data_IF_409762507742
#
_entry.id   IF_409762507742
#
_cell.length_a   1.000
_cell.length_b   1.000
_cell.length_c   1.000
_cell.angle_alpha   90.00
_cell.angle_beta   90.00
_cell.angle_gamma   90.00
#
_symmetry.space_group_name_H-M   'P 1'
#
loop_
_entity.id
_entity.type
_entity.pdbx_description
1 polymer ?
#
# COMPACT_ATOMS: atom_id res chain seq x y z
N UNK A 1 -19.65 -23.87 66.75
CA UNK A 1 -18.62 -24.00 67.02
C UNK A 1 -16.97 -23.65 66.44
N UNK A 2 -16.67 -22.34 66.29
CA UNK A 2 -15.51 -22.04 67.21
C UNK A 2 -14.20 -23.23 66.50
N UNK A 3 -12.85 -22.62 66.01
CA UNK A 3 -12.03 -21.81 66.68
C UNK A 3 -10.69 -21.83 65.69
N UNK A 4 -10.15 -20.78 65.28
CA UNK A 4 -9.21 -20.28 65.49
C UNK A 4 -8.09 -21.51 65.73
N UNK A 5 -6.70 -21.17 64.77
CA UNK A 5 -5.88 -20.29 64.59
C UNK A 5 -4.63 -21.33 64.39
N UNK A 6 -3.42 -20.59 63.48
CA UNK A 6 -2.26 -19.86 63.64
C UNK A 6 -0.98 -20.36 63.52
N UNK A 7 0.05 -19.97 63.27
CA UNK A 7 1.36 -19.97 63.24
C UNK A 7 2.20 -21.43 63.60
N UNK A 8 3.49 -21.50 63.07
CA UNK A 8 5.13 -20.08 62.75
C UNK A 8 5.70 -21.19 62.03
N UNK A 9 6.74 -20.63 61.23
CA UNK A 9 8.04 -20.59 60.73
C UNK A 9 8.48 -20.66 61.88
N UNK A 10 10.03 -20.66 62.14
CA UNK A 10 11.46 -19.99 61.95
C UNK A 10 12.28 -20.83 60.98
N UNK A 11 13.02 -20.01 59.79
CA UNK A 11 14.68 -19.90 60.59
C UNK A 11 15.86 -20.66 60.80
N UNK A 12 16.80 -21.29 60.21
CA UNK A 12 17.67 -20.18 59.89
C UNK A 12 18.84 -21.32 59.31
N UNK A 13 19.91 -20.67 58.20
CA UNK A 13 21.23 -21.59 57.58
C UNK A 13 22.19 -21.83 58.88
N UNK A 14 23.82 -22.15 58.36
CA UNK A 14 24.44 -22.41 57.02
C UNK A 14 25.89 -22.87 57.05
N UNK A 15 27.09 -22.65 55.98
CA UNK A 15 28.31 -23.32 56.22
C UNK A 15 28.88 -24.94 55.96
N UNK A 16 29.51 -24.81 55.38
CA UNK A 16 30.81 -24.12 54.54
C UNK A 16 31.39 -25.33 53.79
N UNK A 17 32.22 -24.89 52.96
CA UNK A 17 33.29 -24.43 52.04
C UNK A 17 33.98 -25.65 51.76
N UNK A 18 35.00 -25.94 50.57
CA UNK A 18 36.21 -26.33 50.13
C UNK A 18 36.23 -27.48 48.95
N UNK A 19 36.41 -26.91 47.85
CA UNK A 19 37.67 -25.64 47.49
C UNK A 19 39.10 -27.14 46.77
N UNK A 20 39.45 -26.37 45.35
CA UNK A 20 40.60 -26.85 44.88
C UNK A 20 40.39 -27.98 43.62
N UNK A 21 40.41 -28.39 42.64
CA UNK A 21 41.37 -27.33 41.67
C UNK A 21 42.11 -28.39 40.60
N UNK A 22 41.56 -28.39 39.35
CA UNK A 22 43.19 -27.81 38.71
C UNK A 22 44.48 -29.03 38.67
N UNK A 23 44.66 -29.32 37.21
CA UNK A 23 44.81 -28.33 36.10
C UNK A 23 45.88 -29.44 34.85
N UNK A 24 45.81 -28.55 33.49
CA UNK A 24 47.19 -29.03 32.71
C UNK A 24 47.30 -30.41 32.19
N UNK A 25 47.71 -30.67 30.76
CA UNK A 25 48.51 -29.21 30.22
C UNK A 25 48.14 -30.29 28.43
N UNK A 26 47.82 -29.36 27.99
CA UNK A 26 48.81 -29.12 26.21
C UNK A 26 48.88 -29.98 25.32
N UNK A 27 48.57 -30.41 23.95
CA UNK A 27 49.51 -30.21 22.91
C UNK A 27 49.05 -29.20 21.86
N UNK A 28 49.87 -28.25 21.42
CA UNK A 28 50.56 -28.34 20.45
C UNK A 28 50.33 -28.27 19.16
N UNK A 29 50.11 -28.48 17.88
CA UNK A 29 50.35 -28.03 16.49
C UNK A 29 50.36 -27.22 15.70
N UNK A 30 51.33 -26.50 15.33
CA UNK A 30 51.20 -25.50 14.41
C UNK A 30 51.54 -26.36 13.03
N UNK A 31 50.78 -26.52 11.86
CA UNK A 31 51.58 -26.28 10.37
C UNK A 31 51.39 -25.40 9.50
N UNK A 32 51.99 -24.17 9.44
CA UNK A 32 52.29 -23.26 7.99
C UNK A 32 53.19 -24.02 6.87
N UNK A 33 52.20 -23.69 5.90
CA UNK A 33 53.28 -23.24 4.63
C UNK A 33 53.12 -24.54 3.56
N UNK A 34 52.70 -24.60 2.77
CA UNK A 34 53.23 -24.63 0.74
C UNK A 34 52.32 -23.75 0.11
N UNK A 35 52.64 -23.02 -0.17
CA UNK A 35 52.02 -22.54 -1.30
C UNK A 35 52.41 -23.18 -2.49
N UNK A 36 51.90 -23.61 -3.83
CA UNK A 36 52.30 -23.63 -4.72
C UNK A 36 51.44 -23.14 -6.05
N UNK A 37 52.46 -22.55 -6.66
CA UNK A 37 51.65 -20.98 -7.47
C UNK A 37 51.44 -21.89 -9.09
N UNK A 38 50.87 -21.02 -9.67
CA UNK A 38 50.60 -21.88 -11.35
C UNK A 38 50.78 -21.36 -12.30
N UNK A 39 50.65 -22.08 -13.75
CA UNK A 39 50.66 -22.13 -14.76
C UNK A 39 52.09 -22.32 -15.72
N UNK A 40 52.10 -22.87 -16.65
CA UNK A 40 52.31 -22.38 -17.84
C UNK A 40 51.67 -22.34 -19.19
N UNK A 41 51.35 -21.16 -19.84
CA UNK A 41 52.33 -21.09 -21.47
C UNK A 41 51.59 -20.12 -21.50
N UNK A 42 52.63 -18.77 -21.76
CA UNK A 42 53.15 -18.08 -22.28
C UNK A 42 52.72 -17.22 -23.32
N UNK A 43 53.10 -16.13 -23.94
CA UNK A 43 53.72 -15.04 -23.63
C UNK A 43 53.99 -14.14 -25.04
N UNK A 44 53.90 -12.52 -24.53
CA UNK A 44 54.78 -11.85 -25.28
C UNK A 44 54.37 -10.19 -25.39
N UNK A 45 55.11 -9.56 -25.07
CA UNK A 45 55.45 -8.30 -25.25
C UNK A 45 54.98 -7.03 -23.91
N UNK A 46 55.31 -6.64 -23.53
CA UNK A 46 56.62 -5.43 -22.84
C UNK A 46 55.64 -4.32 -23.46
N UNK A 47 55.48 -3.32 -23.08
CA UNK A 47 56.43 -2.33 -22.03
C UNK A 47 55.80 -0.98 -21.60
N UNK A 48 56.28 -0.37 -20.44
CA UNK A 48 56.89 0.61 -19.78
C UNK A 48 55.86 2.07 -20.50
N UNK A 49 55.41 2.87 -19.67
CA UNK A 49 55.96 3.49 -18.29
C UNK A 49 55.06 4.08 -17.52
N UNK A 50 55.09 4.41 -16.20
CA UNK A 50 55.06 5.46 -15.20
C UNK A 50 55.03 7.45 -15.57
N UNK A 51 54.12 8.07 -15.15
CA UNK A 51 54.83 8.71 -14.16
C UNK A 51 53.25 10.27 -14.03
N UNK A 52 52.85 10.51 -12.65
CA UNK A 52 52.66 11.67 -12.07
C UNK A 52 51.82 12.93 -12.67
N UNK A 53 50.59 13.25 -12.13
CA UNK A 53 49.94 14.92 -12.18
C UNK A 53 50.68 15.90 -12.01
N UNK A 54 50.47 17.03 -12.19
CA UNK A 54 49.26 17.87 -11.81
C UNK A 54 48.63 18.61 -12.92
N UNK A 55 47.46 19.67 -12.20
CA UNK A 55 46.78 20.83 -12.81
C UNK A 55 46.97 21.45 -13.90
N UNK A 56 46.58 22.79 -15.01
CA UNK A 56 45.32 23.50 -14.37
C UNK A 56 44.66 24.10 -14.91
N UNK A 57 43.43 24.80 -14.91
CA UNK A 57 42.62 25.33 -15.77
C UNK A 57 43.08 26.31 -16.72
N UNK A 58 41.93 26.92 -17.80
CA UNK A 58 41.58 28.10 -18.32
C UNK A 58 42.00 28.03 -19.99
N UNK A 59 41.15 28.90 -20.82
CA UNK A 59 40.96 29.79 -21.26
C UNK A 59 41.18 29.25 -23.25
N UNK A 60 40.19 29.40 -23.66
CA UNK A 60 39.80 30.45 -24.79
C UNK A 60 41.16 30.66 -25.95
N UNK A 61 40.01 30.00 -27.12
CA UNK A 61 40.28 30.59 -28.72
C UNK A 61 41.55 31.05 -30.03
N UNK A 62 40.80 30.86 -30.71
CA UNK A 62 41.22 31.46 -32.26
C UNK A 62 42.44 30.24 -32.75
N UNK A 63 42.31 29.44 -33.94
CA UNK A 63 42.26 29.43 -35.63
C UNK A 63 43.55 30.32 -35.62
N UNK A 64 44.33 29.49 -36.57
CA UNK A 64 44.24 28.86 -37.93
C UNK A 64 44.88 28.47 -38.83
N UNK A 65 45.18 27.29 -39.82
CA UNK A 65 45.68 26.94 -40.96
C UNK A 65 46.82 26.37 -40.40
N UNK A 66 47.13 25.68 -42.04
CA UNK A 66 47.88 24.78 -42.59
C UNK A 66 48.48 23.25 -42.28
N UNK A 67 48.74 22.50 -42.95
CA UNK A 67 48.54 22.21 -44.10
C UNK A 67 49.31 20.94 -44.82
N UNK A 68 48.23 19.90 -45.29
CA UNK A 68 48.72 18.79 -46.61
C UNK A 68 49.20 17.92 -46.07
N UNK A 69 48.85 16.30 -46.57
CA UNK A 69 49.13 15.53 -47.21
C UNK A 69 47.93 14.19 -47.01
N UNK A 70 46.94 13.64 -47.58
CA UNK A 70 47.00 13.27 -49.06
C UNK A 70 47.42 11.57 -48.60
N UNK A 71 46.07 10.84 -48.66
CA UNK A 71 45.56 9.90 -49.86
C UNK A 71 44.20 9.09 -49.65
N UNK A 72 43.26 8.62 -50.46
CA UNK A 72 42.49 8.27 -50.85
C UNK A 72 42.06 7.31 -50.59
N UNK A 73 40.61 7.17 -50.22
CA UNK A 73 39.12 7.30 -51.51
C UNK A 73 38.02 7.08 -50.93
N UNK A 74 36.76 7.71 -51.43
CA UNK A 74 35.65 7.50 -51.33
C UNK A 74 34.83 8.07 -52.81
N UNK A 75 33.94 7.68 -53.22
CA UNK A 75 33.28 7.63 -54.50
C UNK A 75 32.31 8.74 -54.43
N UNK A 76 31.90 9.69 -55.22
CA UNK A 76 30.64 10.71 -54.80
C UNK A 76 30.16 10.10 -56.08
N UNK A 77 28.77 9.92 -56.21
CA UNK A 77 27.81 10.32 -57.39
C UNK A 77 26.87 11.70 -57.31
N UNK A 78 27.09 12.60 -58.23
CA UNK A 78 26.45 13.59 -57.98
C UNK A 78 24.75 13.60 -58.16
N UNK A 79 24.21 13.75 -57.80
CA UNK A 79 22.51 14.56 -58.46
C UNK A 79 21.95 15.98 -58.05
N UNK A 80 21.72 16.68 -58.67
CA UNK A 80 21.38 18.12 -58.10
C UNK A 80 19.85 18.19 -57.67
N UNK A 81 19.48 19.30 -57.09
CA UNK A 81 18.01 19.51 -56.45
C UNK A 81 17.26 20.04 -58.01
N UNK A 82 16.22 19.63 -58.51
CA UNK A 82 15.51 20.08 -59.50
C UNK A 82 14.91 20.93 -58.73
N UNK A 83 14.77 22.23 -59.07
CA UNK A 83 13.75 23.57 -58.84
C UNK A 83 12.36 23.07 -59.98
N UNK A 84 11.75 23.52 -59.26
CA UNK A 84 9.84 23.14 -59.49
C UNK A 84 9.54 24.45 -60.51
N UNK A 85 9.08 24.47 -61.33
CA UNK A 85 8.39 24.97 -62.27
C UNK A 85 7.72 26.24 -61.73
N UNK A 86 7.42 27.18 -62.24
CA UNK A 86 6.14 28.10 -61.47
C UNK A 86 4.77 27.97 -61.88
N UNK A 87 3.95 28.15 -60.88
CA UNK A 87 2.56 27.96 -60.76
C UNK A 87 1.99 28.92 -62.02
N UNK A 88 1.28 28.21 -62.52
CA UNK A 88 0.51 29.00 -64.08
C UNK A 88 -0.93 29.23 -63.19
N UNK A 89 -1.41 30.47 -62.79
CA UNK A 89 -2.82 31.07 -61.99
C UNK A 89 -3.91 30.38 -63.17
N UNK A 90 -4.51 29.80 -62.12
CA UNK A 90 -6.16 29.28 -62.69
C UNK A 90 -6.53 30.66 -63.34
N UNK A 91 -7.53 30.28 -63.87
CA UNK A 91 -8.78 31.08 -64.86
C UNK A 91 -9.87 30.96 -64.00
N UNK A 92 -10.24 32.08 -63.62
CA UNK A 92 -11.37 32.37 -62.59
C UNK A 92 -12.95 30.86 -63.08
N UNK A 93 -12.70 30.35 -62.57
CA UNK A 93 -14.08 29.33 -62.39
C UNK A 93 -15.12 30.16 -62.27
N UNK A 94 -16.26 30.92 -63.85
CA UNK A 94 -17.14 31.14 -62.84
C UNK A 94 -18.05 30.30 -61.85
N UNK A 95 -18.71 31.13 -60.93
CA UNK A 95 -19.38 30.51 -59.91
C UNK A 95 -20.57 29.97 -60.58
N UNK A 96 -20.75 29.06 -60.57
CA UNK A 96 -22.19 28.41 -61.00
C UNK A 96 -22.86 28.65 -59.56
N UNK A 97 -23.82 29.18 -59.81
CA UNK A 97 -25.14 29.75 -58.64
C UNK A 97 -26.18 28.77 -58.98
N UNK A 98 -26.13 28.19 -57.60
CA UNK A 98 -26.69 26.83 -56.79
C UNK A 98 -27.87 27.21 -56.80
N UNK A 99 -29.29 26.44 -57.97
CA UNK A 99 -30.84 27.18 -57.68
C UNK A 99 -31.03 27.01 -55.87
N UNK A 100 -32.10 27.61 -55.25
CA UNK A 100 -32.70 27.58 -53.82
C UNK A 100 -32.79 26.06 -53.70
N UNK A 101 -33.14 25.21 -54.79
CA UNK A 101 -33.47 23.64 -53.91
C UNK A 101 -32.23 23.01 -53.74
N UNK A 102 -31.31 22.81 -54.71
CA UNK A 102 -29.66 22.65 -54.46
C UNK A 102 -29.49 22.69 -53.45
N UNK A 103 -29.77 24.07 -52.48
CA UNK A 103 -28.76 25.09 -51.75
C UNK A 103 -29.50 23.98 -50.29
N UNK A 104 -31.01 23.57 -50.72
CA UNK A 104 -31.85 23.05 -49.77
C UNK A 104 -31.51 21.58 -49.35
N UNK A 105 -30.90 20.99 -50.55
CA UNK A 105 -30.46 19.83 -50.60
C UNK A 105 -29.10 19.53 -50.01
N UNK A 106 -28.56 20.37 -50.23
CA UNK A 106 -26.68 20.38 -49.56
C UNK A 106 -27.46 20.58 -48.01
N UNK A 107 -28.33 21.58 -47.83
CA UNK A 107 -28.45 21.67 -46.10
C UNK A 107 -29.08 20.45 -45.06
N UNK A 108 -29.88 19.62 -46.37
CA UNK A 108 -29.93 18.67 -45.64
C UNK A 108 -28.95 17.49 -45.65
N UNK A 109 -28.12 17.44 -46.30
CA UNK A 109 -26.84 16.70 -46.81
C UNK A 109 -25.86 16.81 -45.28
N UNK A 110 -25.73 18.30 -45.47
CA UNK A 110 -25.03 18.78 -44.10
C UNK A 110 -25.75 18.61 -43.03
N UNK A 111 -26.82 18.60 -42.60
CA UNK A 111 -27.88 18.21 -41.06
C UNK A 111 -27.18 16.66 -40.98
N UNK A 112 -27.70 15.61 -42.05
CA UNK A 112 -27.10 14.52 -41.86
C UNK A 112 -25.82 13.74 -41.93
N UNK A 113 -24.93 14.54 -42.22
CA UNK A 113 -23.27 14.23 -41.76
C UNK A 113 -22.76 14.78 -40.90
N UNK A 114 -23.90 15.61 -39.94
CA UNK A 114 -23.94 15.81 -38.22
C UNK A 114 -23.46 14.75 -37.31
N UNK A 115 -23.63 13.04 -37.42
CA UNK A 115 -23.30 12.07 -36.48
C UNK A 115 -21.43 12.45 -36.61
N UNK A 116 -20.99 12.73 -35.46
CA UNK A 116 -20.41 12.75 -34.90
C UNK A 116 -19.54 11.05 -34.89
N UNK A 117 -18.54 10.81 -35.70
CA UNK A 117 -18.25 9.23 -35.77
C UNK A 117 -17.15 9.72 -34.76
N UNK A 118 -17.32 9.10 -33.41
CA UNK A 118 -16.13 9.26 -32.45
C UNK A 118 -15.08 7.63 -32.94
N UNK A 119 -13.97 8.65 -32.96
CA UNK A 119 -12.84 7.38 -33.33
C UNK A 119 -12.58 6.74 -31.49
N UNK A 120 -13.15 5.59 -31.91
CA UNK A 120 -12.72 4.47 -30.31
C UNK A 120 -11.48 4.49 -30.08
N UNK A 121 -10.92 5.46 -29.19
CA UNK A 121 -9.54 5.23 -28.48
C UNK A 121 -9.05 4.48 -28.13
N UNK A 122 -10.08 3.20 -27.40
CA UNK A 122 -9.52 2.15 -26.71
C UNK A 122 -9.78 1.08 -27.46
N UNK A 123 -9.21 1.13 -28.59
CA UNK A 123 -8.67 0.13 -29.65
C UNK A 123 -8.11 -1.22 -28.92
N UNK A 124 -8.40 -2.05 -29.71
CA UNK A 124 -7.52 -3.48 -29.23
C UNK A 124 -5.92 -3.34 -29.45
N UNK A 125 -5.37 -2.33 -30.45
CA UNK A 125 -3.93 -2.00 -30.77
C UNK A 125 -3.85 -1.20 -28.96
N UNK A 126 -4.39 0.09 -28.52
CA UNK A 126 -4.81 0.47 -27.34
C UNK A 126 -4.22 -0.26 -26.28
N UNK A 127 -5.10 -1.01 -25.98
CA UNK A 127 -5.04 -2.55 -24.97
C UNK A 127 -3.42 -2.83 -24.56
N UNK A 128 -3.28 -3.22 -25.65
CA UNK A 128 -1.59 -4.35 -25.72
C UNK A 128 -0.71 -3.64 -25.51
N UNK A 129 -0.19 -2.16 -25.32
CA UNK A 129 0.27 -1.05 -25.16
C UNK A 129 0.49 -0.65 -23.95
N UNK A 130 -0.68 -0.55 -23.40
CA UNK A 130 -1.30 -0.44 -22.24
C UNK A 130 -0.34 -1.03 -20.80
N UNK A 131 0.56 -0.21 -20.56
CA UNK A 131 0.91 -0.87 -19.45
C UNK A 131 1.03 -0.07 -17.70
N UNK A 132 0.12 -1.58 -17.12
CA UNK A 132 -0.30 -1.06 -16.16
C UNK A 132 0.22 -0.71 -14.90
N UNK A 133 -0.75 0.40 -13.91
CA UNK A 133 0.49 0.72 -13.09
C UNK A 133 0.09 -0.13 -11.88
N UNK A 134 0.82 -0.44 -10.72
CA UNK A 134 0.94 -1.54 -9.55
C UNK A 134 -0.38 -1.57 -9.15
N UNK A 135 -1.05 -2.07 -8.68
CA UNK A 135 -2.41 -2.28 -7.93
C UNK A 135 -3.19 -1.00 -6.80
N UNK A 136 -2.11 -1.07 -6.36
CA UNK A 136 -2.34 0.28 -4.96
C UNK A 136 -2.30 1.77 -5.34
N UNK A 137 -1.42 1.80 -6.18
CA UNK A 137 -1.36 3.35 -7.48
C UNK A 137 -2.66 3.26 -8.05
N UNK A 138 -3.20 1.70 -9.05
CA UNK A 138 -4.47 2.08 -9.35
C UNK A 138 -5.94 2.39 -8.15
N UNK A 139 -5.81 1.67 -7.31
CA UNK A 139 -7.02 2.13 -6.28
C UNK A 139 -6.75 3.36 -5.56
N UNK A 140 -5.71 4.00 -5.68
CA UNK A 140 -5.13 5.75 -4.90
C UNK A 140 -5.04 5.44 -3.62
N UNK A 141 -4.39 4.24 -3.14
CA UNK A 141 -3.95 4.05 -1.54
C UNK A 141 -2.79 4.33 -1.25
N UNK A 142 -1.77 4.18 -2.33
CA UNK A 142 -0.41 4.32 -1.96
C UNK A 142 0.07 5.50 -2.99
N UNK A 143 1.22 6.24 -2.72
CA UNK A 143 2.17 6.74 -3.19
C UNK A 143 3.34 6.00 -3.16
N UNK A 144 3.80 5.25 -4.31
CA UNK A 144 5.10 4.31 -4.21
C UNK A 144 6.45 5.69 -4.07
N UNK A 145 6.06 6.97 -4.54
CA UNK A 145 7.76 7.65 -4.69
C UNK A 145 7.71 8.00 -2.91
N UNK A 146 7.05 8.13 -2.23
CA UNK A 146 6.55 8.77 -0.78
C UNK A 146 7.44 7.10 0.00
N UNK A 147 6.99 6.53 -0.71
CA UNK A 147 6.28 4.99 0.50
C UNK A 147 8.42 4.55 0.37
N UNK A 148 8.70 4.05 -1.25
CA UNK A 148 10.24 4.29 -1.27
C UNK A 148 10.99 4.71 -0.25
N UNK A 149 11.12 5.96 -0.24
CA UNK A 149 11.69 7.11 1.00
C UNK A 149 11.42 6.18 2.15
N UNK A 150 10.38 6.34 2.42
CA UNK A 150 10.24 5.56 3.95
C UNK A 150 10.63 4.26 4.28
N UNK A 151 10.85 3.55 3.59
CA UNK A 151 11.16 2.29 3.66
C UNK A 151 12.26 1.25 3.67
N UNK A 152 12.98 2.70 2.70
CA UNK A 152 14.23 2.26 2.27
C UNK A 152 15.41 2.64 3.65
N UNK A 153 16.14 1.04 3.55
CA UNK A 153 17.09 1.04 4.69
C UNK A 153 18.23 1.12 4.49
N UNK A 154 19.47 1.59 5.04
CA UNK A 154 20.43 1.67 4.79
C UNK A 154 20.98 0.60 4.34
N UNK A 155 21.69 -0.27 3.84
CA UNK A 155 21.95 -1.76 3.66
C UNK A 155 23.10 -2.67 4.92
N UNK A 156 23.79 -1.38 5.81
CA UNK A 156 24.58 -1.81 6.41
C UNK A 156 23.87 -2.23 7.85
N UNK A 157 22.50 -1.82 7.77
CA UNK A 157 21.71 -2.18 9.02
C UNK A 157 20.93 -3.75 8.44
N UNK A 158 21.89 -4.41 7.63
CA UNK A 158 21.07 -5.96 7.82
C UNK A 158 19.36 -5.92 8.17
N UNK A 159 19.28 -6.96 8.60
CA UNK A 159 17.93 -6.96 9.18
C UNK A 159 17.38 -6.29 10.09
N UNK A 160 17.40 -5.06 10.29
CA UNK A 160 17.40 -4.17 11.33
C UNK A 160 16.03 -3.41 10.62
N UNK A 161 14.46 -4.07 11.23
CA UNK A 161 13.64 -3.32 11.16
C UNK A 161 13.36 -1.72 11.02
N UNK A 162 12.93 -1.29 9.87
CA UNK A 162 12.57 0.32 9.90
C UNK A 162 11.02 0.67 9.88
N UNK A 163 11.09 1.19 11.11
CA UNK A 163 9.79 1.16 11.84
C UNK A 163 8.99 2.92 11.00
N UNK A 164 7.84 2.33 11.04
CA UNK A 164 6.89 3.64 10.48
C UNK A 164 4.98 3.40 11.74
N UNK A 165 5.50 4.57 11.77
CA UNK A 165 4.20 5.32 12.59
C UNK A 165 2.72 5.10 11.68
N UNK A 166 2.39 4.20 11.28
CA UNK A 166 1.08 4.33 10.00
C UNK A 166 -0.20 5.08 10.82
N UNK A 167 -0.58 6.21 10.04
CA UNK A 167 -1.66 6.80 10.93
C UNK A 167 -2.94 7.16 9.75
N UNK A 168 -4.04 6.21 9.92
CA UNK A 168 -4.62 6.45 8.71
C UNK A 168 -7.05 6.72 8.85
N UNK A 169 -7.32 7.83 8.19
CA UNK A 169 -8.05 8.38 8.57
C UNK A 169 -9.51 7.75 7.74
N UNK A 170 -10.38 7.06 8.25
CA UNK A 170 -11.82 6.70 7.35
C UNK A 170 -12.90 7.66 8.48
N UNK A 171 -14.05 7.73 7.58
CA UNK A 171 -15.08 8.43 7.53
C UNK A 171 -15.40 8.36 9.04
N UNK A 172 -15.29 7.75 9.49
CA UNK A 172 -15.82 6.97 11.39
C UNK A 172 -14.89 6.62 11.94
N UNK A 173 -13.76 6.58 11.94
CA UNK A 173 -12.31 5.78 12.79
C UNK A 173 -11.50 6.36 12.26
N UNK A 174 -10.68 6.23 13.02
CA UNK A 174 -8.61 6.39 13.09
C UNK A 174 -8.11 5.37 13.21
N UNK A 175 -6.98 5.04 12.21
CA UNK A 175 -6.28 3.68 12.27
C UNK A 175 -5.01 4.23 12.97
N UNK A 176 -4.21 3.90 13.72
CA UNK A 176 -2.86 3.67 13.96
C UNK A 176 -2.23 2.78 14.22
N UNK A 177 -0.97 2.42 13.41
CA UNK A 177 -0.43 1.04 13.69
C UNK A 177 1.04 1.29 13.44
N UNK A 178 1.66 0.42 14.01
CA UNK A 178 3.44 0.18 13.95
C UNK A 178 3.94 -0.83 12.81
N UNK A 179 4.13 -0.28 11.59
CA UNK A 179 4.70 -1.15 10.80
C UNK A 179 6.34 -1.31 10.34
N UNK A 180 6.44 -2.98 10.20
CA UNK A 180 7.62 -2.51 9.64
C UNK A 180 7.56 -2.93 7.91
N UNK A 181 8.29 -3.14 6.93
CA UNK A 181 8.15 -3.64 5.51
C UNK A 181 9.07 -4.84 5.39
N UNK A 182 8.60 -5.88 5.02
CA UNK A 182 9.31 -7.21 4.71
C UNK A 182 8.76 -7.58 2.93
N UNK A 183 10.11 -8.08 2.43
CA UNK A 183 9.51 -8.74 1.08
C UNK A 183 8.41 -9.23 0.86
N UNK A 184 7.85 -10.44 1.45
CA UNK A 184 6.28 -10.85 1.48
C UNK A 184 4.94 -9.70 1.64
N UNK A 185 5.26 -8.81 2.56
CA UNK A 185 4.37 -8.20 2.91
C UNK A 185 4.98 -7.08 4.11
N UNK A 186 4.19 -6.02 4.69
CA UNK A 186 4.26 -4.73 5.41
C UNK A 186 3.93 -6.25 6.68
N UNK A 187 4.75 -6.24 8.06
CA UNK A 187 4.31 -6.33 9.35
C UNK A 187 4.00 -5.85 10.34
N UNK A 188 2.87 -5.48 10.92
CA UNK A 188 2.21 -5.07 11.97
C UNK A 188 2.59 -5.37 13.55
N UNK A 189 3.69 -4.26 13.70
CA UNK A 189 3.98 -4.68 15.66
C UNK A 189 2.78 -4.52 16.43
N UNK A 190 2.17 -3.55 15.80
CA UNK A 190 1.18 -3.10 16.71
C UNK A 190 0.07 -2.32 16.29
N UNK A 191 -1.60 -2.20 16.97
CA UNK A 191 -2.43 -1.38 16.24
C UNK A 191 -3.31 -0.55 17.50
N UNK A 192 -3.78 0.35 17.36
CA UNK A 192 -4.51 0.61 17.82
C UNK A 192 -5.98 1.33 17.44
N UNK A 193 -7.06 1.35 17.53
CA UNK A 193 -8.37 2.36 16.58
C UNK A 193 -9.47 2.79 17.16
N UNK A 194 -9.78 3.98 17.13
CA UNK A 194 -10.44 5.19 17.64
C UNK A 194 -11.78 3.90 18.38
N UNK A 195 -12.16 3.21 17.21
CA UNK A 195 -13.69 2.51 17.98
C UNK A 195 -13.10 1.79 19.40
N UNK A 196 -11.93 1.07 19.89
CA UNK A 196 -11.80 0.38 21.12
C UNK A 196 -11.98 1.83 21.91
N UNK A 197 -11.67 3.13 21.94
CA UNK A 197 -11.77 4.26 22.87
C UNK A 197 -12.65 4.15 23.84
N UNK A 198 -14.17 3.86 23.32
CA UNK A 198 -15.34 3.65 24.07
C UNK A 198 -14.80 3.03 25.30
N UNK A 199 -14.01 2.27 25.28
CA UNK A 199 -13.37 0.92 26.19
C UNK A 199 -12.86 1.71 27.36
N UNK A 200 -12.49 2.94 27.51
CA UNK A 200 -11.50 3.95 28.11
C UNK A 200 -12.57 5.02 28.82
N UNK A 201 -13.91 5.35 28.11
CA UNK A 201 -14.92 6.32 28.48
C UNK A 201 -14.87 7.49 27.45
N UNK A 202 -14.14 7.24 26.21
CA UNK A 202 -14.82 8.11 25.18
C UNK A 202 -16.25 7.32 24.18
N UNK A 203 -17.66 7.72 24.75
CA UNK A 203 -17.75 7.28 23.69
C UNK A 203 -18.34 7.70 21.88
N UNK A 204 -18.39 9.51 22.23
CA UNK A 204 -18.15 9.74 21.00
C UNK A 204 -17.05 10.57 20.33
N UNK A 205 -17.56 11.04 19.25
CA UNK A 205 -16.65 12.19 18.68
C UNK A 205 -15.02 11.47 18.09
N UNK A 206 -15.06 9.57 17.61
CA UNK A 206 -14.13 9.32 17.50
C UNK A 206 -13.22 9.62 16.33
N UNK A 207 -13.70 10.88 15.77
CA UNK A 207 -12.85 11.21 14.07
C UNK A 207 -12.75 12.68 14.60
N UNK A 208 -12.37 13.41 15.71
CA UNK A 208 -11.87 15.17 16.18
C UNK A 208 -10.57 14.62 16.15
N UNK A 209 -9.45 15.93 17.00
CA UNK A 209 -8.25 15.71 16.70
C UNK A 209 -7.76 15.32 18.11
N UNK A 210 -8.92 15.54 19.19
CA UNK A 210 -8.52 14.75 20.42
C UNK A 210 -8.48 12.73 20.54
N UNK A 211 -9.31 12.68 20.10
CA UNK A 211 -9.79 11.18 19.64
C UNK A 211 -7.96 10.26 19.03
N UNK A 212 -7.82 11.22 17.96
CA UNK A 212 -6.67 11.45 17.38
C UNK A 212 -5.46 10.86 17.82
N UNK A 213 -5.21 12.26 19.14
CA UNK A 213 -4.15 12.26 20.64
C UNK A 213 -4.64 10.78 20.95
N UNK A 214 -5.66 10.31 21.39
CA UNK A 214 -6.25 9.55 22.01
C UNK A 214 -5.54 7.89 21.57
N UNK A 215 -6.01 8.29 20.11
CA UNK A 215 -5.38 6.62 19.57
C UNK A 215 -3.81 6.68 19.66
N UNK A 216 -2.89 7.72 19.16
CA UNK A 216 -2.07 8.04 19.64
C UNK A 216 -0.91 7.43 20.47
N UNK A 217 -1.48 7.51 21.84
CA UNK A 217 -1.52 7.62 23.34
C UNK A 217 -1.53 5.66 23.78
N UNK A 218 -2.78 5.22 23.36
CA UNK A 218 -3.79 4.01 23.00
C UNK A 218 -2.03 2.87 22.33
N UNK A 219 -1.66 3.71 21.57
CA UNK A 219 -0.48 2.65 20.40
C UNK A 219 0.97 3.04 20.80
N UNK A 220 1.16 4.12 21.43
CA UNK A 220 2.40 4.21 21.83
C UNK A 220 2.72 3.41 23.77
N UNK A 221 1.91 3.48 24.61
CA UNK A 221 1.42 2.67 25.29
C UNK A 221 1.60 1.02 25.32
N UNK A 222 1.24 0.66 24.16
CA UNK A 222 0.89 -0.72 23.67
C UNK A 222 2.29 -1.43 23.39
N UNK A 223 2.81 -0.63 22.34
CA UNK A 223 4.35 -0.62 22.05
C UNK A 223 5.07 -0.96 23.06
N UNK A 224 5.04 -0.09 24.08
CA UNK A 224 5.97 0.31 24.91
C UNK A 224 5.79 -1.16 25.79
N UNK A 225 4.69 -1.48 26.54
CA UNK A 225 4.15 -2.28 26.82
C UNK A 225 4.69 -3.37 26.77
N UNK A 226 4.55 -4.18 25.17
CA UNK A 226 5.05 -5.36 24.85
C UNK A 226 6.19 -5.54 24.50
N UNK A 227 7.39 -4.08 24.79
CA UNK A 227 8.47 -4.36 24.34
C UNK A 227 8.95 -4.11 25.91
N UNK A 228 8.40 -4.40 26.53
CA UNK A 228 8.91 -3.95 28.30
C UNK A 228 9.56 -2.75 28.70
N UNK A 229 9.22 -1.65 28.10
CA UNK A 229 9.42 -0.16 28.19
C UNK A 229 9.12 1.02 28.43
N UNK A 230 7.73 0.45 29.15
CA UNK A 230 7.12 1.60 29.60
C UNK A 230 7.07 2.30 30.84
N UNK A 231 8.14 1.44 31.49
CA UNK A 231 8.55 2.12 32.95
C UNK A 231 9.22 3.45 32.71
N UNK A 232 10.51 3.10 31.92
CA UNK A 232 11.48 3.74 31.41
C UNK A 232 11.15 4.92 30.52
N UNK A 233 9.89 4.84 29.53
CA UNK A 233 9.10 5.69 28.75
C UNK A 233 7.87 6.59 28.96
N UNK A 234 7.99 7.15 30.15
CA UNK A 234 6.67 7.39 30.39
C UNK A 234 5.61 8.38 29.48
N UNK A 235 6.87 9.28 28.98
CA UNK A 235 6.62 10.52 28.19
C UNK A 235 5.61 11.45 29.03
N UNK A 236 5.07 12.04 28.72
CA UNK A 236 4.23 13.51 28.81
C UNK A 236 2.98 13.03 29.68
N UNK A 237 3.17 13.14 31.16
CA UNK A 237 1.99 12.47 32.09
C UNK A 237 1.08 13.88 31.65
N UNK A 238 0.93 14.72 31.42
CA UNK A 238 0.51 16.06 31.97
C UNK A 238 -0.58 16.98 30.63
N UNK A 239 -0.03 16.15 29.39
CA UNK A 239 -0.03 16.50 28.10
C UNK A 239 -0.68 18.11 27.84
N UNK A 240 0.65 18.72 28.26
CA UNK A 240 0.62 20.67 28.37
C UNK A 240 0.61 21.06 26.82
N UNK A 241 0.71 20.43 25.86
CA UNK A 241 0.70 20.97 24.66
C UNK A 241 2.09 21.49 23.78
N UNK A 242 2.89 21.11 25.18
CA UNK A 242 4.20 22.02 24.38
C UNK A 242 5.01 20.97 23.33
N UNK A 243 6.05 21.16 22.67
CA UNK A 243 6.79 20.27 21.89
C UNK A 243 7.65 19.60 22.78
N UNK A 244 7.69 18.11 22.70
CA UNK A 244 7.73 17.07 23.60
C UNK A 244 8.72 15.91 22.38
N UNK A 245 10.38 15.67 22.92
CA UNK A 245 10.91 14.84 22.12
C UNK A 245 11.13 13.73 23.79
N UNK A 246 11.57 12.46 23.32
CA UNK A 246 12.14 11.42 24.33
C UNK A 246 13.71 11.86 23.96
N UNK A 247 14.29 11.99 25.25
CA UNK A 247 15.30 12.08 25.27
C UNK A 247 16.21 10.54 24.96
N UNK A 248 17.42 9.86 24.84
CA UNK A 248 17.65 8.56 25.18
C UNK A 248 17.69 8.47 26.78
N UNK A 249 17.96 7.43 27.04
CA UNK A 249 18.25 6.70 28.61
C UNK A 249 19.78 6.25 28.54
N UNK A 250 20.30 5.62 29.49
CA UNK A 250 21.09 5.30 29.91
C UNK A 250 21.09 3.81 29.45
N UNK A 251 20.52 3.33 29.44
CA UNK A 251 19.72 1.85 29.01
C UNK A 251 19.98 1.31 27.78
N UNK A 252 18.45 1.69 27.38
CA UNK A 252 17.86 1.34 25.92
C UNK A 252 17.71 2.73 25.01
N UNK A 253 17.46 2.89 24.26
CA UNK A 253 17.42 4.03 23.29
C UNK A 253 15.36 3.78 23.29
N UNK A 254 14.98 4.95 22.63
CA UNK A 254 13.33 5.05 22.87
C UNK A 254 13.08 4.35 21.64
N UNK A 255 11.76 4.16 21.56
CA UNK A 255 11.30 3.10 20.51
C UNK A 255 11.46 4.32 19.42
N UNK A 256 12.13 3.98 18.36
CA UNK A 256 11.73 4.80 16.85
C UNK A 256 11.29 4.50 15.77
N UNK A 257 10.25 5.42 15.44
CA UNK A 257 9.47 5.21 14.62
C UNK A 257 9.45 6.54 13.60
N UNK A 258 8.97 6.54 12.45
CA UNK A 258 8.52 7.11 11.27
C UNK A 258 7.34 7.37 10.93
N UNK A 259 7.25 8.85 11.29
CA UNK A 259 5.28 8.65 10.95
C UNK A 259 5.14 8.71 9.28
N UNK A 260 4.62 7.71 9.09
CA UNK A 260 3.61 7.44 7.33
C UNK A 260 2.24 8.15 7.30
N UNK A 261 2.05 9.69 6.50
CA UNK A 261 0.56 10.08 6.69
C UNK A 261 0.34 9.52 5.22
N UNK A 262 0.70 8.60 4.31
CA UNK A 262 0.28 8.30 3.24
C UNK A 262 -0.18 9.27 2.12
N UNK A 263 -1.25 9.64 1.77
CA UNK A 263 -1.87 10.31 0.55
C UNK A 263 -2.24 11.75 1.50
N UNK A 264 -2.30 11.80 2.79
CA UNK A 264 -3.07 13.12 2.98
C UNK A 264 -2.28 13.95 3.08
N UNK A 265 -2.60 15.23 3.16
CA UNK A 265 -1.99 16.38 3.06
C UNK A 265 -1.19 16.84 3.85
N UNK A 266 -0.08 16.92 4.46
CA UNK A 266 0.37 17.85 5.40
C UNK A 266 0.44 18.98 5.25
N UNK A 267 -0.94 19.54 6.30
CA UNK A 267 -1.20 20.77 6.35
C UNK A 267 -0.99 21.02 7.79
N UNK A 268 -0.99 21.79 8.49
CA UNK A 268 -1.05 22.55 10.15
C UNK A 268 -2.52 22.44 10.45
N UNK A 269 -2.22 21.91 11.63
CA UNK A 269 -3.71 21.30 12.50
C UNK A 269 -4.35 20.65 11.58
N UNK A 270 -3.78 18.58 10.97
CA UNK A 270 -4.11 18.16 10.33
C UNK A 270 -4.19 17.08 11.70
N UNK A 271 -5.47 16.53 11.63
CA UNK A 271 -5.81 15.02 13.11
C UNK A 271 -4.39 14.09 12.86
N UNK A 272 -3.65 13.98 11.56
CA UNK A 272 -2.30 13.09 11.70
C UNK A 272 -1.60 13.40 12.73
N UNK A 273 -1.27 14.52 12.87
CA UNK A 273 -0.25 15.56 13.75
C UNK A 273 -1.06 15.68 14.99
N UNK A 274 -2.25 15.21 15.64
CA UNK A 274 -2.86 14.64 16.51
C UNK A 274 -2.46 13.61 16.94
N UNK A 275 -2.61 12.55 15.95
CA UNK A 275 -2.57 11.13 16.64
C UNK A 275 -0.43 10.96 16.47
N UNK A 276 0.49 11.75 15.91
CA UNK A 276 1.30 11.81 16.63
C UNK A 276 1.84 12.36 17.64
N UNK A 277 1.11 13.35 18.16
CA UNK A 277 1.45 14.27 19.34
C UNK A 277 1.48 13.32 20.45
N UNK A 278 -0.06 12.83 20.59
CA UNK A 278 -0.22 11.47 21.72
C UNK A 278 0.60 10.28 21.65
N UNK A 279 1.38 9.94 20.37
CA UNK A 279 2.07 9.15 20.21
C UNK A 279 3.63 9.40 20.86
N UNK A 280 4.03 10.45 20.59
CA UNK A 280 5.00 11.11 20.98
C UNK A 280 5.14 11.62 23.26
N UNK A 281 3.56 12.05 23.79
CA UNK A 281 3.74 11.94 24.79
C UNK A 281 3.53 10.83 25.38
N UNK A 282 2.86 9.63 24.98
CA UNK A 282 3.08 8.26 25.05
C UNK A 282 4.57 7.31 25.39
N UNK A 283 5.64 8.35 24.83
CA UNK A 283 6.67 7.57 24.86
C UNK A 283 7.35 7.63 23.74
N UNK A 284 7.09 7.18 22.50
CA UNK A 284 7.24 6.92 21.33
C UNK A 284 8.46 8.55 20.97
N UNK A 285 9.92 7.33 20.10
CA UNK A 285 10.26 8.24 19.50
C UNK A 285 9.84 8.77 18.10
N UNK A 286 9.57 9.84 17.47
CA UNK A 286 9.00 9.78 15.97
C UNK A 286 9.94 11.55 15.68
N UNK A 287 10.60 11.35 14.25
CA UNK A 287 11.56 12.52 14.21
C UNK A 287 10.17 13.83 13.57
N UNK A 288 10.32 14.94 14.42
CA UNK A 288 9.31 16.16 14.03
C UNK A 288 9.87 17.09 13.97
N UNK A 289 8.57 17.92 13.68
CA UNK A 289 9.03 19.51 14.02
C UNK A 289 7.79 20.09 14.51
N UNK A 290 7.80 20.97 14.77
CA UNK A 290 6.57 21.48 15.39
C UNK A 290 5.44 22.97 14.85
N UNK A 291 6.48 23.01 13.70
CA UNK A 291 5.35 23.25 12.53
C UNK A 291 3.88 23.09 11.83
N UNK A 292 3.85 21.96 12.15
CA UNK A 292 2.18 20.98 11.91
C UNK A 292 1.21 20.91 12.80
N UNK A 293 1.90 20.93 13.98
CA UNK A 293 0.16 21.11 14.91
C UNK A 293 -0.32 22.36 15.21
N UNK A 294 -1.47 21.86 15.52
CA UNK A 294 -2.88 22.87 15.39
C UNK A 294 -2.49 23.89 16.90
N UNK A 295 -2.07 25.42 16.17
CA UNK A 295 -1.76 26.75 16.84
C UNK A 295 -0.68 27.08 16.78
N UNK A 296 0.40 26.52 15.59
CA UNK A 296 1.43 26.86 14.73
C UNK A 296 0.72 28.26 13.92
N UNK A 297 1.58 29.48 14.39
CA UNK A 297 1.13 30.82 13.47
C UNK A 297 2.16 30.72 12.41
N UNK A 298 1.93 30.48 11.31
CA UNK A 298 3.24 31.15 10.27
C UNK A 298 3.76 32.20 10.15
N UNK A 299 3.06 33.25 10.79
CA UNK A 299 3.66 34.67 10.81
C UNK A 299 4.55 35.00 12.00
N UNK A 300 4.41 34.40 13.22
CA UNK A 300 5.17 34.46 14.63
C UNK A 300 6.19 33.08 14.98
N UNK A 301 5.59 32.42 13.38
CA UNK A 301 7.26 30.78 13.45
C UNK A 301 6.67 29.86 15.16
N UNK A 302 6.01 30.44 15.99
CA UNK A 302 5.76 30.00 17.18
C UNK A 302 4.73 29.23 17.06
N UNK A 303 4.71 27.95 18.39
CA UNK A 303 3.52 27.33 18.39
C UNK A 303 3.15 27.70 19.75
N UNK A 304 1.66 28.03 19.81
CA UNK A 304 0.76 28.57 20.54
C UNK A 304 0.54 27.38 21.09
N UNK A 305 1.24 27.15 22.56
CA UNK A 305 1.12 25.87 23.42
C UNK A 305 -0.84 25.82 24.11
N UNK A 306 -1.33 26.95 24.75
CA UNK A 306 -2.70 26.77 24.74
C UNK A 306 -3.58 26.50 23.78
N UNK A 307 -3.54 27.25 22.58
CA UNK A 307 -4.19 27.08 21.61
C UNK A 307 -3.76 25.44 21.26
N UNK A 308 -2.62 24.38 21.24
CA UNK A 308 -2.43 23.30 21.10
C UNK A 308 -3.31 22.22 22.19
N UNK A 309 -3.28 22.96 23.76
CA UNK A 309 -3.14 22.10 24.57
C UNK A 309 -5.37 22.61 24.32
N UNK A 310 -5.87 23.34 23.73
CA UNK A 310 -7.01 23.00 23.75
C UNK A 310 -7.65 22.21 22.54
N UNK A 311 -6.96 21.95 21.76
CA UNK A 311 -7.40 20.65 20.62
C UNK A 311 -7.29 19.56 20.95
N UNK A 312 -5.84 18.80 22.26
CA UNK A 312 -5.74 18.00 22.68
C UNK A 312 -6.88 18.07 23.59
N UNK A 313 -8.01 18.45 24.39
CA UNK A 313 -8.65 18.09 24.87
C UNK A 313 -9.72 18.70 24.61
N UNK A 314 -10.14 19.00 23.27
CA UNK A 314 -11.00 19.11 22.74
C UNK A 314 -11.95 20.31 22.95
N UNK A 315 -11.60 21.18 23.31
CA UNK A 315 -12.10 22.47 24.04
C UNK A 315 -12.76 23.14 22.13
N UNK A 316 -11.75 22.84 21.18
CA UNK A 316 -12.43 23.45 20.04
C UNK A 316 -13.68 23.14 19.66
N UNK A 317 -14.20 21.38 19.87
CA UNK A 317 -15.58 20.95 19.76
C UNK A 317 -16.28 21.44 20.47
N UNK A 318 -15.84 21.75 21.94
CA UNK A 318 -17.02 22.25 22.90
C UNK A 318 -17.09 23.64 22.74
N UNK A 319 -16.41 24.99 22.25
CA UNK A 319 -16.60 26.36 21.76
C UNK A 319 -17.61 25.90 20.58
N UNK A 320 -17.60 25.00 19.52
CA UNK A 320 -18.33 24.99 18.75
C UNK A 320 -19.68 24.79 19.01
N UNK A 321 -20.00 23.65 20.01
CA UNK A 321 -21.14 23.19 20.73
C UNK A 321 -21.87 24.72 21.22
N UNK A 322 -21.08 25.69 22.26
CA UNK A 322 -21.96 26.64 22.57
C UNK A 322 -22.07 27.57 21.74
N UNK A 323 -21.44 27.51 20.70
CA UNK A 323 -21.78 28.83 19.35
C UNK A 323 -23.12 28.40 18.90
N UNK A 324 -23.29 26.75 18.46
CA UNK A 324 -24.32 26.76 17.81
C UNK A 324 -25.32 26.16 18.74
N UNK A 325 -25.09 26.07 20.42
CA UNK A 325 -26.59 26.85 20.86
C UNK A 325 -27.12 27.35 20.72
N UNK A 326 -26.38 28.70 21.08
CA UNK A 326 -26.88 29.86 21.39
C UNK A 326 -26.92 30.73 19.77
N UNK A 327 -26.79 30.43 18.74
CA UNK A 327 -27.01 30.97 17.32
C UNK A 327 -27.69 30.16 16.61
N UNK A 328 -27.46 28.60 17.39
CA UNK A 328 -28.77 27.52 15.92
C UNK A 328 -28.78 26.41 16.42
N UNK A 329 -30.13 26.39 17.56
CA UNK A 329 -30.10 25.25 18.22
C UNK A 329 -30.62 24.04 17.58
N UNK A 330 -31.28 24.21 16.14
CA UNK A 330 -32.12 23.38 15.37
C UNK A 330 -30.44 22.53 14.61
N UNK A 331 -29.26 22.98 14.37
CA UNK A 331 -27.90 22.38 13.86
C UNK A 331 -27.50 21.87 14.88
N UNK A 332 -27.38 22.53 16.05
CA UNK A 332 -26.90 21.23 17.36
C UNK A 332 -27.47 20.44 17.52
N UNK A 333 -28.74 20.49 17.67
CA UNK A 333 -29.34 18.76 17.86
C UNK A 333 -28.84 17.95 16.80
N UNK A 334 -29.02 18.71 15.58
CA UNK A 334 -29.07 17.47 14.55
C UNK A 334 -27.37 17.14 14.44
N UNK A 335 -26.43 18.05 14.53
CA UNK A 335 -25.01 17.85 14.62
C UNK A 335 -24.32 17.28 15.61
N UNK A 336 -25.01 17.51 16.86
CA UNK A 336 -24.45 16.90 18.37
C UNK A 336 -25.56 15.62 19.09
N UNK A 337 -26.48 15.00 17.83
CA UNK A 337 -27.70 14.48 18.75
C UNK A 337 -26.88 13.14 19.30
N UNK A 338 -25.53 12.59 19.42
CA UNK A 338 -25.11 11.65 19.84
C UNK A 338 -24.50 11.93 21.24
N UNK A 339 -23.88 12.80 20.60
CA UNK A 339 -23.77 14.15 22.20
C UNK A 339 -25.27 14.26 23.53
N UNK A 340 -26.10 14.90 22.84
CA UNK A 340 -27.15 14.79 23.57
C UNK A 340 -27.74 13.47 24.19
N UNK A 341 -27.78 12.38 23.41
CA UNK A 341 -28.26 10.98 23.50
C UNK A 341 -27.47 10.17 24.74
N UNK A 342 -26.48 10.86 25.12
CA UNK A 342 -24.95 10.26 25.93
C UNK A 342 -25.16 11.58 27.30
N UNK A 343 -25.65 12.21 27.44
CA UNK A 343 -25.44 13.51 28.05
C UNK A 343 -24.25 14.30 28.09
N UNK A 344 -23.43 14.44 27.37
CA UNK A 344 -22.17 15.10 27.22
C UNK A 344 -22.31 16.64 26.83
N UNK A 345 -22.02 17.47 27.66
CA UNK A 345 -21.75 18.67 27.77
C UNK A 345 -20.77 19.30 27.64
N UNK A 346 -20.57 20.74 26.79
CA UNK A 346 -19.75 21.51 26.51
C UNK A 346 -18.48 21.16 27.81
N UNK A 347 -18.75 21.69 28.62
CA UNK A 347 -17.89 22.18 29.76
C UNK A 347 -17.28 21.04 30.41
N UNK A 348 -17.68 19.79 30.26
CA UNK A 348 -17.24 18.51 30.99
C UNK A 348 -16.57 17.55 30.24
N UNK A 349 -15.87 18.58 29.00
CA UNK A 349 -15.71 17.66 27.85
C UNK A 349 -13.53 17.06 28.33
N UNK A 350 -12.90 18.57 28.90
CA UNK A 350 -11.31 18.75 29.46
C UNK A 350 -11.47 17.42 30.36
N UNK A 351 -12.45 17.26 31.11
CA UNK A 351 -12.31 16.22 32.18
C UNK A 351 -12.81 14.59 31.77
N UNK A 352 -13.22 14.36 30.01
CA UNK A 352 -13.68 13.38 30.01
C UNK A 352 -12.29 12.38 28.99
N UNK A 353 -11.83 13.83 28.48
CA UNK A 353 -10.64 13.23 27.99
C UNK A 353 -9.51 13.05 29.13
N UNK A 354 -8.90 13.73 30.24
CA UNK A 354 -8.47 13.59 31.28
C UNK A 354 -8.08 11.97 31.71
N UNK A 355 -9.93 11.74 31.71
CA UNK A 355 -10.29 10.25 32.69
C UNK A 355 -9.88 8.99 31.58
N UNK A 356 -9.49 9.39 30.54
CA UNK A 356 -9.46 8.52 29.09
C UNK A 356 -7.87 8.17 28.78
N UNK A 357 -7.33 9.28 29.03
CA UNK A 357 -5.70 9.29 28.82
C UNK A 357 -5.32 8.45 30.21
N UNK A 358 -5.74 9.04 31.47
CA UNK A 358 -5.14 7.76 32.54
C UNK A 358 -5.64 6.58 32.66
N UNK A 359 -6.94 6.45 31.98
CA UNK A 359 -7.22 4.52 31.85
C UNK A 359 -6.81 4.20 30.34
N UNK A 360 -6.24 5.03 29.27
CA UNK A 360 -5.28 4.79 28.63
C UNK A 360 -3.89 4.32 29.51
N UNK A 361 -3.40 4.89 30.18
CA UNK A 361 -1.66 4.74 30.59
C UNK A 361 -2.42 3.46 31.93
N UNK A 362 -3.05 3.59 32.38
CA UNK A 362 -3.29 2.11 33.43
C UNK A 362 -3.49 0.73 32.51
N UNK A 363 -4.20 0.74 31.47
CA UNK A 363 -4.72 -0.53 30.43
C UNK A 363 -4.36 -0.16 29.06
N UNK A 364 -3.09 -0.16 28.66
CA UNK A 364 -3.06 0.07 27.36
C UNK A 364 -3.54 -1.67 26.48
N UNK A 365 -4.25 -2.84 27.24
CA UNK A 365 -3.82 -4.10 26.36
C UNK A 365 -4.90 -4.28 25.49
N UNK A 366 -4.43 -4.87 24.06
CA UNK A 366 -5.52 -5.36 23.68
C UNK A 366 -6.80 -6.23 23.81
N UNK A 367 -7.88 -5.81 23.84
CA UNK A 367 -9.04 -7.26 23.96
C UNK A 367 -9.18 -7.72 22.68
N UNK A 368 -9.46 -9.10 23.01
CA UNK A 368 -9.17 -10.29 22.35
C UNK A 368 -10.99 -10.07 21.62
N UNK A 369 -11.25 -10.62 20.56
CA UNK A 369 -12.82 -11.18 20.36
C UNK A 369 -13.53 -12.22 21.12
N UNK A 370 -14.35 -12.04 22.02
CA UNK A 370 -14.69 -13.34 21.96
C UNK A 370 -15.62 -13.64 20.94
N UNK A 371 -16.27 -13.54 19.85
CA UNK A 371 -16.67 -14.42 19.22
C UNK A 371 -16.14 -15.33 18.39
N UNK A 372 -16.92 -16.42 18.87
CA UNK A 372 -16.41 -18.06 18.11
C UNK A 372 -17.00 -17.61 16.31
N UNK A 373 -15.34 -18.38 15.80
CA UNK A 373 -15.37 -18.47 14.05
C UNK A 373 -16.80 -19.19 14.00
N UNK A 374 -17.67 -18.96 13.27
CA UNK A 374 -18.72 -19.29 12.39
C UNK A 374 -18.19 -20.78 11.96
N UNK A 375 -19.33 -21.68 12.07
CA UNK A 375 -19.11 -23.22 11.89
C UNK A 375 -18.78 -23.54 9.94
N UNK A 376 -20.08 -22.97 9.22
CA UNK A 376 -20.19 -22.85 8.11
C UNK A 376 -19.73 -21.07 7.57
N UNK A 377 -19.60 -21.23 6.31
CA UNK A 377 -19.20 -19.84 5.71
C UNK A 377 -20.26 -20.13 4.73
N UNK A 378 -21.08 -19.17 4.75
CA UNK A 378 -22.15 -18.77 4.26
C UNK A 378 -21.73 -17.89 2.80
N UNK A 379 -21.99 -18.35 1.62
CA UNK A 379 -21.10 -17.56 0.54
C UNK A 379 -22.51 -16.74 0.14
N UNK A 380 -22.45 -15.53 -0.05
CA UNK A 380 -23.05 -14.42 -0.68
C UNK A 380 -22.76 -13.71 -2.13
N UNK A 381 -21.96 -14.20 -2.82
CA UNK A 381 -21.61 -14.43 -3.94
C UNK A 381 -21.99 -15.31 -4.82
N UNK A 382 -22.10 -14.88 -6.25
CA UNK A 382 -22.72 -15.87 -7.17
C UNK A 382 -21.33 -17.05 -7.18
N UNK A 383 -21.46 -18.16 -7.61
CA UNK A 383 -20.57 -19.19 -8.31
C UNK A 383 -20.24 -19.20 -9.27
N UNK A 384 -18.87 -18.85 -9.24
CA UNK A 384 -18.11 -18.59 -11.03
C UNK A 384 -18.42 -19.57 -12.05
N UNK A 385 -19.63 -19.65 -13.04
CA UNK A 385 -19.87 -20.39 -13.39
C UNK A 385 -19.02 -21.22 -14.61
N UNK A 386 -19.16 -22.85 -14.10
CA UNK A 386 -18.08 -23.84 -15.37
C UNK A 386 -17.76 -23.40 -16.87
N UNK A 387 -17.51 -23.91 -17.16
CA UNK A 387 -17.03 -24.08 -18.97
C UNK A 387 -18.17 -24.45 -19.37
N UNK A 388 -18.70 -25.61 -18.85
CA UNK A 388 -19.97 -26.21 -19.91
C UNK A 388 -21.24 -25.40 -19.00
N UNK A 389 -21.34 -24.92 -18.45
CA UNK A 389 -22.46 -24.05 -18.30
C UNK A 389 -22.65 -22.85 -19.15
N UNK A 390 -21.93 -22.31 -19.32
CA UNK A 390 -21.05 -21.01 -20.15
C UNK A 390 -21.66 -21.61 -21.13
N UNK A 391 -21.30 -22.74 -21.69
CA UNK A 391 -21.27 -23.28 -23.23
C UNK A 391 -22.89 -23.42 -23.46
N UNK A 392 -23.48 -24.05 -22.58
CA UNK A 392 -24.83 -24.53 -22.91
C UNK A 392 -25.92 -23.22 -22.58
N UNK A 393 -25.46 -22.66 -22.15
CA UNK A 393 -25.81 -20.96 -21.59
C UNK A 393 -25.54 -20.40 -23.26
N UNK A 394 -24.37 -20.77 -23.98
CA UNK A 394 -24.37 -19.53 -25.33
C UNK A 394 -25.14 -20.51 -26.87
N UNK A 395 -25.13 -21.80 -26.18
CA UNK A 395 -25.71 -22.61 -27.33
C UNK A 395 -27.26 -22.26 -27.15
N UNK A 396 -28.18 -22.37 -26.27
CA UNK A 396 -29.38 -21.98 -25.69
C UNK A 396 -29.61 -20.39 -26.27
N UNK A 397 -28.62 -19.76 -26.29
CA UNK A 397 -28.81 -18.31 -26.52
C UNK A 397 -28.34 -18.21 -28.04
N UNK A 398 -27.99 -18.60 -28.54
CA UNK A 398 -28.31 -18.98 -30.12
C UNK A 398 -29.37 -19.47 -30.94
N UNK A 399 -29.65 -20.52 -30.33
CA UNK A 399 -31.04 -21.03 -30.45
C UNK A 399 -32.45 -20.08 -30.48
N UNK A 400 -32.39 -19.33 -29.44
CA UNK A 400 -33.10 -18.71 -29.44
C UNK A 400 -33.33 -17.26 -30.20
N UNK A 401 -32.30 -16.82 -30.32
CA UNK A 401 -31.77 -15.50 -31.66
C UNK A 401 -32.12 -15.98 -33.30
N UNK A 402 -32.11 -17.36 -33.06
CA UNK A 402 -32.46 -17.75 -34.55
C UNK A 402 -33.84 -18.32 -34.45
N UNK A 403 -34.67 -18.67 -33.70
CA UNK A 403 -35.73 -18.43 -33.22
C UNK A 403 -36.42 -17.37 -33.49
N UNK A 404 -36.17 -16.43 -32.88
CA UNK A 404 -36.80 -14.79 -32.99
C UNK A 404 -36.77 -14.08 -34.00
N UNK A 405 -35.32 -14.16 -35.32
CA UNK A 405 -35.38 -13.62 -36.25
C UNK A 405 -36.37 -14.52 -37.45
N UNK A 406 -36.19 -15.92 -36.92
CA UNK A 406 -37.19 -17.00 -37.83
C UNK A 406 -39.11 -16.22 -37.70
N UNK A 407 -39.52 -15.41 -36.43
CA UNK A 407 -40.27 -14.58 -36.65
C UNK A 407 -40.67 -13.48 -37.05
N UNK A 408 -39.90 -12.46 -37.48
CA UNK A 408 -39.94 -11.42 -38.20
C UNK A 408 -40.03 -11.40 -39.75
N UNK A 409 -40.23 -12.73 -40.34
CA UNK A 409 -40.04 -13.05 -41.73
C UNK A 409 -41.68 -13.50 -41.83
N UNK A 410 -42.49 -13.25 -41.51
CA UNK A 410 -43.75 -14.06 -41.86
C UNK A 410 -44.91 -12.86 -41.73
N UNK A 411 -44.76 -11.33 -41.78
CA UNK A 411 -45.58 -10.61 -41.91
C UNK A 411 -45.28 -9.81 -43.14
N UNK A 412 -45.13 -9.70 -44.14
CA UNK A 412 -45.09 -9.26 -45.47
C UNK A 412 -45.58 -9.97 -46.93
N UNK A 413 -46.80 -10.49 -46.95
CA UNK A 413 -47.83 -11.35 -47.90
C UNK A 413 -48.71 -10.38 -48.37
N UNK A 414 -48.75 -9.36 -48.80
CA UNK A 414 -49.57 -8.67 -49.66
C UNK A 414 -49.09 -7.04 -49.85
N UNK A 415 -48.32 -6.58 -51.66
CA UNK A 415 -48.94 -6.14 -52.17
C UNK A 415 -47.91 -5.97 -54.03
N UNK A 416 -48.34 -6.01 -54.82
CA UNK A 416 -47.56 -6.57 -56.35
C UNK A 416 -46.83 -5.29 -56.50
N UNK A 417 -45.49 -6.12 -57.19
CA UNK A 417 -44.97 -6.15 -58.26
C UNK A 417 -43.96 -4.50 -58.70
N UNK A 418 -42.83 -4.92 -58.50
CA UNK A 418 -42.33 -4.70 -59.38
C UNK A 418 -40.87 -4.83 -59.28
N UNK A 419 -40.20 -5.42 -60.47
CA UNK A 419 -38.85 -5.56 -61.09
C UNK A 419 -37.35 -5.90 -60.25
N UNK A 420 -36.99 -7.13 -59.95
CA UNK A 420 -35.71 -8.10 -60.86
C UNK A 420 -35.08 -9.00 -59.71
N UNK A 421 -34.92 -10.28 -60.78
CA UNK A 421 -34.36 -11.72 -60.41
C UNK A 421 -33.18 -11.56 -59.30
N UNK A 422 -33.69 -11.71 -57.65
CA UNK A 422 -31.72 -11.75 -57.36
C UNK A 422 -31.24 -12.77 -57.68
N UNK A 423 -29.78 -13.03 -58.47
CA UNK A 423 -28.77 -13.76 -58.65
C UNK A 423 -28.36 -14.86 -56.92
N UNK A 424 -27.89 -15.41 -57.40
CA UNK A 424 -28.11 -16.77 -56.62
C UNK A 424 -26.89 -16.82 -56.16
N UNK A 425 -26.10 -16.25 -54.94
CA UNK A 425 -25.28 -16.81 -54.08
C UNK A 425 -24.82 -17.55 -53.90
N UNK A 426 -24.23 -18.43 -54.73
CA UNK A 426 -23.61 -19.57 -54.38
C UNK A 426 -21.96 -19.88 -53.12
N UNK A 427 -22.83 -20.78 -52.15
CA UNK A 427 -21.57 -20.98 -51.40
C UNK A 427 -20.85 -21.05 -51.53
N UNK A 428 -19.25 -20.33 -51.11
CA UNK A 428 -18.03 -20.88 -51.90
C UNK A 428 -17.44 -20.81 -50.37
N UNK A 429 -16.50 -22.60 -50.25
CA UNK A 429 -16.29 -22.72 -49.46
C UNK A 429 -14.84 -21.92 -48.60
N UNK A 430 -14.80 -21.42 -47.46
CA UNK A 430 -13.74 -20.83 -47.13
C UNK A 430 -13.36 -21.14 -46.01
N UNK A 431 -12.28 -21.66 -46.11
CA UNK A 431 -11.28 -21.81 -45.54
C UNK A 431 -11.19 -21.88 -44.22
N UNK A 432 -10.89 -23.34 -43.87
CA UNK A 432 -10.16 -23.83 -42.29
C UNK A 432 -8.73 -23.12 -42.15
N UNK A 433 -8.59 -22.37 -41.39
CA UNK A 433 -7.42 -21.80 -40.38
C UNK A 433 -6.59 -23.16 -40.54
N UNK A 434 -4.81 -23.18 -40.81
CA UNK A 434 -4.16 -23.89 -40.59
C UNK A 434 -3.48 -24.39 -39.26
N UNK A 435 -3.33 -25.80 -38.93
CA UNK A 435 -3.13 -26.90 -37.98
C UNK A 435 -2.00 -25.63 -37.17
N UNK A 436 -2.18 -25.26 -36.39
CA UNK A 436 -0.89 -25.10 -35.47
C UNK A 436 -0.57 -25.86 -35.05
N UNK A 437 0.94 -26.72 -35.71
CA UNK A 437 1.69 -26.99 -35.22
C UNK A 437 2.08 -27.58 -33.07
N UNK A 438 1.54 -28.51 -32.87
CA UNK A 438 2.02 -28.81 -31.50
C UNK A 438 3.40 -28.50 -31.29
N UNK A 439 3.86 -27.86 -30.04
CA UNK A 439 5.69 -27.66 -30.22
C UNK A 439 5.34 -28.52 -28.25
N UNK A 440 5.44 -29.89 -28.57
CA UNK A 440 5.60 -30.52 -27.19
C UNK A 440 6.95 -29.59 -26.73
N UNK A 441 6.10 -29.42 -25.32
CA UNK A 441 7.20 -28.96 -24.10
C UNK A 441 7.67 -30.32 -23.58
N UNK A 442 9.08 -30.37 -22.90
CA UNK A 442 9.40 -31.51 -22.14
C UNK A 442 8.76 -30.98 -20.56
N UNK A 443 8.76 -32.53 -20.76
CA UNK A 443 7.94 -33.03 -19.23
C UNK A 443 9.11 -32.90 -17.95
N UNK A 444 8.53 -32.21 -17.13
CA UNK A 444 9.45 -31.74 -15.88
C UNK A 444 9.47 -33.09 -15.40
N UNK A 445 10.23 -33.77 -14.65
CA UNK A 445 10.52 -35.06 -13.97
C UNK A 445 9.42 -35.16 -12.59
N UNK A 446 9.12 -35.61 -12.04
CA UNK A 446 7.76 -36.21 -11.09
C UNK A 446 8.42 -35.71 -9.87
N UNK A 447 7.86 -34.77 -9.20
CA UNK A 447 8.35 -34.85 -7.99
C UNK A 447 7.92 -35.45 -6.96
N UNK A 448 8.77 -36.62 -6.00
CA UNK A 448 8.19 -37.37 -5.13
C UNK A 448 7.48 -37.36 -3.88
N UNK A 449 6.32 -37.58 -3.78
CA UNK A 449 5.59 -37.11 -2.60
C UNK A 449 6.29 -37.29 -1.37
N UNK A 450 6.84 -36.31 -0.16
CA UNK A 450 7.07 -36.38 0.52
C UNK A 450 6.06 -36.89 1.78
N UNK A 451 6.61 -37.71 1.94
CA UNK A 451 6.26 -38.50 3.71
C UNK A 451 6.02 -37.75 4.86
N UNK A 452 5.05 -37.15 4.98
CA UNK A 452 4.44 -36.64 6.06
C UNK A 452 3.98 -38.03 6.77
N UNK A 453 5.12 -38.34 7.71
CA UNK A 453 4.81 -39.30 8.96
C UNK A 453 3.95 -39.19 10.02
N UNK A 454 2.65 -39.01 10.06
CA UNK A 454 1.79 -39.16 11.00
C UNK A 454 2.41 -40.07 12.27
N UNK A 455 3.17 -40.86 12.56
CA UNK A 455 3.50 -41.61 13.90
C UNK A 455 2.06 -41.80 14.84
N UNK A 456 1.20 -42.23 14.57
CA UNK A 456 -0.10 -42.51 16.07
C UNK A 456 0.54 -43.87 16.45
N UNK A 457 1.27 -43.25 17.56
CA UNK A 457 1.29 -44.04 18.65
C UNK A 457 -0.24 -44.82 19.29
N UNK A 458 -0.52 -46.27 18.47
CA UNK A 458 -1.35 -46.90 19.89
C UNK A 458 -0.45 -48.20 20.39
N UNK A 459 0.21 -47.84 21.25
CA UNK A 459 0.75 -49.18 21.75
C UNK A 459 -0.76 -49.70 22.97
N UNK A 460 -1.30 -51.14 22.23
CA UNK A 460 -2.19 -51.41 22.98
C UNK A 460 -1.61 -52.86 23.64
N UNK A 461 -1.00 -52.83 24.61
CA UNK A 461 -0.98 -54.15 25.88
C UNK A 461 -1.64 -54.13 26.71
N UNK A 462 -2.73 -55.05 26.85
CA UNK A 462 -2.97 -55.87 28.00
C UNK A 462 -4.06 -56.69 27.67
N UNK A 463 -3.32 -58.13 27.79
CA UNK A 463 -3.41 -59.23 28.56
C UNK A 463 -4.96 -59.65 28.45
N UNK A 464 -4.67 -61.43 27.22
CA UNK A 464 -5.54 -62.47 27.69
C UNK A 464 -6.51 -62.43 29.07
N UNK A 465 -7.67 -63.27 28.36
CA UNK A 465 -7.96 -64.83 28.68
C UNK A 465 -8.19 -65.33 27.50
N UNK A 466 -8.09 -66.39 26.55
CA UNK A 466 -8.06 -68.01 26.98
C UNK A 466 -9.37 -68.73 26.51
N UNK A 467 -9.10 -69.48 25.92
CA UNK A 467 -10.13 -70.71 26.32
C UNK A 467 -10.29 -71.39 24.40
N UNK A 468 -9.75 -72.74 24.08
CA UNK A 468 -10.33 -73.63 23.44
C UNK A 468 -10.35 -73.51 21.56
N UNK A 469 -9.62 -74.34 20.79
CA UNK A 469 -9.88 -76.40 20.29
C UNK A 469 -8.72 -76.63 19.40
N UNK A 470 -8.71 -77.34 19.85
CA UNK A 470 -7.90 -78.27 18.40
C UNK A 470 -7.07 -78.43 17.27
N UNK A 471 -5.91 -79.01 16.71
CA UNK A 471 -5.32 -80.38 17.03
C UNK A 471 -4.44 -80.27 16.99
#
# INVERSE_FOLDING_TARGET
>A
MNQVSVLQFPLSAPLSSIILADAVEHKLKSFTVVELDPNPHQAFFLSLASATAPEDQAERSRASDLGIRLTWVASRVANEPKRRPPFKPFAPLRRREHTPQQQQRRRWRRSALGMAFVKSQKTKAYFKRYQVKYKRRREGKTDYRARIRLINQDKNKYNTPKYRFVVRFTNKGIAAQIISASIAGDLVLASAYAHELPRYGLEVGLTNYAAAYCTGLLLARRVLKMLEMDEEYQGNVEATGEDFSVEPGESRRPFRALLDVGLVRTTTGNRVFGALKGALDGGLDIPHNDKRFAGFKKDEKQLDVEVHRKYIFGGHVASYMKTLMEDEPEKYQAHFSEYINRGIEPDGMEETYKKVHAAIRADPTAAKSTKPPPKEHKRYNLKKLTYEERKAKLIERLNALNASAGADSDEEDDYHRCCHPPSLISFSPFFLPPSRRLYLKPENPPLLPSATSEFRFSLLVTSVPQILLET
#
